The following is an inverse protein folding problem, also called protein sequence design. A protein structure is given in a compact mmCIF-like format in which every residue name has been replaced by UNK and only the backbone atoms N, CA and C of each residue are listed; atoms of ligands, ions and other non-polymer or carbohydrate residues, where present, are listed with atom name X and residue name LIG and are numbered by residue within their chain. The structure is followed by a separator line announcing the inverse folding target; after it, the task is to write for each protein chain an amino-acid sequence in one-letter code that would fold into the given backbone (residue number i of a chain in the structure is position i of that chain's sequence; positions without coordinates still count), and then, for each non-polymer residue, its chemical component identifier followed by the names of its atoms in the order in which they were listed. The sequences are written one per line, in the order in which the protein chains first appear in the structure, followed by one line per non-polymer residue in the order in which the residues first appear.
data_IF_982309366450
#
_entry.id   IF_982309366450
#
_cell.length_a   1.000
_cell.length_b   1.000
_cell.length_c   1.000
_cell.angle_alpha   90.00
_cell.angle_beta   90.00
_cell.angle_gamma   90.00
#
_symmetry.space_group_name_H-M   'P 1'
#
loop_
_entity.id
_entity.type
_entity.pdbx_description
1 polymer ?
#
# COMPACT_ATOMS: atom_id res chain seq x y z
N UNK A 1 7.64 -5.15 -13.38
CA UNK A 1 6.42 -5.08 -14.46
C UNK A 1 6.30 -5.87 -15.20
N UNK A 2 7.48 -5.69 -16.19
CA UNK A 2 7.64 -7.02 -17.83
C UNK A 2 7.40 -8.61 -17.15
N UNK A 3 8.38 -8.53 -16.46
CA UNK A 3 8.24 -10.33 -16.34
C UNK A 3 7.15 -10.30 -14.69
N UNK A 4 6.28 -9.71 -14.37
CA UNK A 4 5.03 -9.89 -13.50
C UNK A 4 3.65 -9.70 -14.96
N UNK A 5 4.09 -9.40 -15.74
CA UNK A 5 3.15 -9.44 -16.87
C UNK A 5 3.08 -10.73 -18.14
N UNK A 6 4.57 -11.40 -17.91
CA UNK A 6 4.89 -12.67 -18.36
C UNK A 6 4.31 -13.65 -17.32
N UNK A 7 4.35 -13.71 -16.26
CA UNK A 7 3.95 -14.75 -15.17
C UNK A 7 2.28 -14.86 -15.14
N UNK A 8 1.49 -13.59 -15.48
CA UNK A 8 -0.18 -13.74 -15.43
C UNK A 8 0.10 -14.23 -16.75
N UNK A 9 0.46 -14.00 -17.83
CA UNK A 9 -0.21 -14.36 -19.37
C UNK A 9 -0.07 -15.75 -19.24
N UNK A 10 1.42 -16.14 -18.90
CA UNK A 10 1.18 -18.07 -18.35
C UNK A 10 0.14 -18.53 -17.39
N UNK A 11 0.05 -17.98 -16.32
CA UNK A 11 -0.65 -18.35 -15.88
C UNK A 11 -2.07 -18.08 -16.19
N UNK A 12 -2.67 -17.16 -16.42
CA UNK A 12 -4.27 -16.95 -17.49
C UNK A 12 -3.83 -18.08 -18.33
N UNK A 13 -3.00 -18.89 -18.60
CA UNK A 13 -3.13 -19.94 -19.81
C UNK A 13 -3.40 -21.10 -18.96
N UNK A 14 -2.77 -21.38 -18.06
CA UNK A 14 -2.76 -22.74 -17.28
C UNK A 14 -3.83 -22.84 -16.74
N UNK A 15 -4.25 -21.63 -16.27
CA UNK A 15 -5.68 -21.36 -15.17
C UNK A 15 -6.78 -22.59 -15.85
N UNK A 16 -6.55 -22.58 -17.28
CA UNK A 16 -7.45 -23.09 -18.09
C UNK A 16 -7.95 -25.15 -18.04
N UNK A 17 -6.71 -25.37 -17.39
CA UNK A 17 -6.39 -26.42 -17.09
C UNK A 17 -6.99 -27.05 -15.74
N UNK A 18 -7.83 -26.36 -14.94
CA UNK A 18 -8.41 -27.20 -13.98
C UNK A 18 -9.54 -27.18 -13.84
N UNK A 19 -9.65 -28.69 -13.29
CA UNK A 19 -11.14 -28.86 -13.18
C UNK A 19 -11.94 -27.99 -12.02
N UNK A 20 -13.52 -28.09 -12.38
CA UNK A 20 -14.55 -27.02 -11.17
C UNK A 20 -13.98 -26.78 -10.13
N UNK A 21 -13.50 -27.69 -9.59
CA UNK A 21 -13.32 -27.64 -8.05
C UNK A 21 -11.96 -27.34 -7.75
N UNK A 22 -10.61 -27.46 -8.17
CA UNK A 22 -9.85 -26.74 -8.13
C UNK A 22 -9.57 -25.72 -8.51
N UNK A 23 -10.36 -25.12 -9.96
CA UNK A 23 -10.52 -23.35 -10.02
C UNK A 23 -11.53 -23.28 -9.08
N UNK A 24 -12.26 -23.19 -8.57
CA UNK A 24 -12.98 -22.90 -7.61
C UNK A 24 -12.01 -22.30 -6.07
N UNK A 25 -11.24 -23.30 -5.76
CA UNK A 25 -10.61 -22.96 -4.57
C UNK A 25 -9.85 -22.03 -5.53
N UNK A 26 -8.86 -22.22 -6.37
CA UNK A 26 -8.03 -21.26 -6.61
C UNK A 26 -8.28 -19.73 -6.74
N UNK A 27 -9.54 -19.30 -7.64
CA UNK A 27 -10.22 -18.54 -7.21
C UNK A 27 -10.46 -17.72 -6.41
N UNK A 28 -10.65 -18.11 -4.95
CA UNK A 28 -10.92 -18.14 -3.50
C UNK A 28 -9.37 -17.23 -2.81
N UNK A 29 -8.53 -18.32 -3.28
CA UNK A 29 -7.24 -18.26 -3.11
C UNK A 29 -6.19 -17.06 -3.47
N UNK A 30 -6.84 -16.54 -4.97
CA UNK A 30 -6.48 -15.48 -6.22
C UNK A 30 -7.36 -14.00 -5.93
N UNK A 31 -8.41 -14.72 -5.07
CA UNK A 31 -9.05 -13.26 -4.36
C UNK A 31 -8.43 -13.14 -2.92
N UNK A 32 -7.89 -13.97 -2.10
CA UNK A 32 -6.99 -13.62 -0.75
C UNK A 32 -5.96 -13.04 -0.73
N UNK A 33 -5.03 -13.47 -1.90
CA UNK A 33 -3.60 -12.89 -2.51
C UNK A 33 -3.58 -11.69 -2.73
N UNK A 34 -4.37 -11.12 -3.80
CA UNK A 34 -5.19 -9.77 -3.88
C UNK A 34 -5.15 -8.98 -3.29
N UNK A 35 -5.54 -9.63 -1.86
CA UNK A 35 -5.74 -8.35 -1.12
C UNK A 35 -5.14 -8.02 -0.33
N UNK A 36 -3.59 -8.76 -0.21
CA UNK A 36 -2.42 -8.71 0.88
C UNK A 36 -1.69 -7.33 0.27
N UNK A 37 -0.98 -7.31 0.98
CA UNK A 37 0.31 -6.10 1.68
C UNK A 37 1.32 -6.14 0.26
N UNK A 38 1.42 -7.77 -0.58
CA UNK A 38 2.41 -7.85 -1.32
C UNK A 38 2.56 -6.97 -2.39
N UNK A 39 3.47 -7.04 -2.92
CA UNK A 39 3.80 -6.49 -3.92
C UNK A 39 3.29 -6.82 -5.04
N UNK A 40 3.22 -6.48 -6.29
CA UNK A 40 2.32 -6.89 -7.57
C UNK A 40 3.13 -8.37 -8.64
N UNK A 41 4.98 -8.65 -8.73
CA UNK A 41 5.40 -9.19 -8.50
C UNK A 41 5.13 -10.37 -7.34
N UNK A 42 5.06 -10.36 -6.11
CA UNK A 42 5.55 -11.17 -5.25
C UNK A 42 3.50 -11.66 -5.36
N UNK A 43 2.80 -11.02 -5.24
CA UNK A 43 1.29 -12.06 -5.91
C UNK A 43 1.35 -12.53 -7.13
N UNK A 44 1.89 -12.38 -8.48
CA UNK A 44 2.01 -13.23 -9.25
C UNK A 44 2.68 -14.05 -8.78
N UNK A 45 3.94 -13.83 -8.53
CA UNK A 45 4.77 -15.54 -8.44
C UNK A 45 3.53 -16.70 -7.07
N UNK A 46 3.45 -15.87 -5.87
CA UNK A 46 2.93 -16.77 -5.45
C UNK A 46 1.48 -18.04 -5.81
N UNK A 47 0.99 -16.67 -6.70
CA UNK A 47 -0.26 -17.20 -7.50
C UNK A 47 -0.01 -18.07 -8.64
N UNK A 48 1.41 -18.10 -8.97
CA UNK A 48 2.04 -19.15 -9.99
C UNK A 48 2.54 -20.48 -9.40
N UNK A 49 3.20 -20.18 -8.17
CA UNK A 49 3.38 -21.42 -7.29
C UNK A 49 2.11 -21.73 -6.64
N UNK A 50 1.26 -21.60 -6.08
CA UNK A 50 -0.02 -22.24 -6.08
C UNK A 50 -0.87 -22.99 -7.16
N UNK A 51 -1.09 -22.18 -8.07
CA UNK A 51 -1.69 -23.05 -9.49
C UNK A 51 -0.50 -24.15 -9.73
N UNK A 52 0.74 -24.26 -10.05
CA UNK A 52 1.40 -25.52 -10.44
C UNK A 52 1.26 -26.08 -9.33
N UNK A 53 1.18 -26.29 -7.88
CA UNK A 53 0.92 -27.60 -6.70
C UNK A 53 -0.43 -28.02 -7.09
N UNK A 54 -1.46 -26.57 -7.39
CA UNK A 54 -2.69 -27.57 -7.42
C UNK A 54 -2.75 -28.12 -9.23
N UNK A 55 -2.31 -27.81 -9.93
CA UNK A 55 -2.23 -28.73 -11.37
C UNK A 55 -1.53 -29.80 -11.13
N UNK A 56 -0.33 -29.81 -10.57
CA UNK A 56 0.37 -31.13 -10.40
C UNK A 56 -0.31 -32.14 -9.21
N UNK A 57 -0.75 -31.60 -7.74
CA UNK A 57 -1.82 -32.41 -7.02
C UNK A 57 -2.97 -32.77 -8.46
N UNK A 58 -3.77 -32.35 -9.20
CA UNK A 58 -5.09 -32.57 -10.15
C UNK A 58 -4.66 -33.79 -11.20
N UNK A 59 -3.13 -33.90 -11.84
CA UNK A 59 -2.33 -34.83 -12.78
C UNK A 59 -2.11 -36.11 -11.95
N UNK A 60 -1.75 -36.16 -10.88
CA UNK A 60 -1.60 -37.00 -9.57
C UNK A 60 -3.23 -37.49 -9.35
N UNK A 61 -4.07 -36.91 -9.55
CA UNK A 61 -5.51 -37.81 -9.28
C UNK A 61 -5.58 -37.66 -7.64
N UNK A 62 -4.80 -36.59 -6.81
CA UNK A 62 -4.54 -35.98 -5.22
C UNK A 62 -5.69 -35.35 -5.06
N UNK A 63 -5.95 -35.11 -4.00
CA UNK A 63 -7.13 -34.21 -3.62
C UNK A 63 -6.51 -32.93 -3.15
N UNK A 64 -7.62 -31.48 -3.59
CA UNK A 64 -7.10 -30.26 -2.86
C UNK A 64 -6.53 -30.22 -1.82
N UNK A 65 -6.78 -30.63 -1.30
CA UNK A 65 -6.66 -30.95 0.50
C UNK A 65 -5.02 -31.61 0.92
N UNK A 66 -4.55 -31.95 -0.46
CA UNK A 66 -2.58 -32.46 0.03
C UNK A 66 -2.03 -31.07 -0.15
N UNK A 67 -2.81 -30.15 -0.84
CA UNK A 67 -1.81 -29.19 -1.24
C UNK A 67 -1.93 -28.23 -0.21
N UNK A 68 -3.55 -27.74 -0.06
CA UNK A 68 -3.50 -26.37 0.49
C UNK A 68 -4.03 -27.09 2.31
N UNK A 69 -4.17 -28.05 2.60
CA UNK A 69 -5.13 -28.87 3.59
C UNK A 69 -6.08 -28.16 3.76
N UNK A 70 -6.87 -28.54 5.23
CA UNK A 70 -8.29 -28.41 5.48
C UNK A 70 -8.82 -26.43 5.32
N UNK A 71 -7.79 -26.17 5.88
CA UNK A 71 -8.20 -24.54 5.67
C UNK A 71 -7.15 -23.88 4.95
N UNK A 72 -7.93 -23.31 3.54
CA UNK A 72 -7.15 -22.56 2.24
C UNK A 72 -6.61 -21.10 3.08
N UNK A 73 -7.28 -20.54 3.72
CA UNK A 73 -6.77 -19.25 4.63
C UNK A 73 -5.16 -19.40 5.85
N UNK A 74 -5.61 -20.62 6.17
CA UNK A 74 -4.22 -21.06 6.63
C UNK A 74 -2.73 -21.48 6.51
N UNK A 75 -3.27 -21.85 5.13
CA UNK A 75 -2.02 -21.88 3.97
C UNK A 75 -1.91 -20.47 3.20
N UNK A 76 -2.63 -19.67 2.82
CA UNK A 76 -2.52 -18.35 2.21
C UNK A 76 -1.32 -17.33 3.44
N UNK A 77 -2.17 -17.56 4.57
CA UNK A 77 -1.09 -16.81 5.49
C UNK A 77 -0.23 -17.19 5.75
N UNK A 78 0.59 -18.54 6.04
CA UNK A 78 1.91 -18.94 5.89
C UNK A 78 2.56 -18.48 4.94
N UNK A 79 2.04 -18.63 4.01
CA UNK A 79 2.49 -18.30 2.83
C UNK A 79 3.10 -16.94 2.69
N UNK A 80 2.01 -15.90 3.46
CA UNK A 80 2.33 -14.05 3.36
C UNK A 80 2.87 -14.11 4.44
N UNK A 81 3.17 -14.94 5.61
CA UNK A 81 4.00 -14.27 6.74
C UNK A 81 5.45 -14.84 6.17
N UNK A 82 5.82 -15.97 5.55
CA UNK A 82 7.11 -16.31 4.97
C UNK A 82 7.53 -15.24 4.21
N UNK A 83 6.75 -14.52 3.15
CA UNK A 83 7.32 -13.52 2.78
C UNK A 83 7.20 -12.29 3.07
N UNK A 84 6.64 -12.20 4.09
CA UNK A 84 7.03 -10.92 4.76
C UNK A 84 8.06 -11.06 5.85
N UNK A 85 7.87 -12.22 6.72
CA UNK A 85 9.03 -12.03 7.74
C UNK A 85 10.60 -12.25 7.24
N UNK A 86 10.55 -12.87 5.66
CA UNK A 86 12.21 -12.79 4.78
C UNK A 86 12.64 -10.93 4.46
N UNK A 87 11.86 -9.88 5.17
CA UNK A 87 11.61 -8.77 4.49
C UNK A 87 12.38 -8.00 5.64
N UNK A 88 13.59 -7.59 4.99
CA UNK A 88 14.07 -6.77 5.67
C UNK A 88 13.95 -5.64 6.84
N UNK A 89 14.41 -5.11 7.89
CA UNK A 89 14.23 -3.77 8.33
C UNK A 89 13.92 -2.74 7.50
N UNK A 90 15.12 -2.42 6.89
CA UNK A 90 15.68 -1.53 5.59
C UNK A 90 14.57 -1.19 4.66
N UNK A 91 14.30 -2.38 4.08
CA UNK A 91 13.16 -2.62 3.24
C UNK A 91 11.68 -1.91 3.96
N UNK A 92 11.38 -2.57 4.79
CA UNK A 92 10.57 -1.96 5.26
C UNK A 92 10.12 -0.42 5.45
N UNK A 93 11.49 0.07 5.81
CA UNK A 93 11.38 1.15 6.02
C UNK A 93 11.24 2.31 5.12
N UNK A 94 11.82 1.81 3.57
CA UNK A 94 12.00 2.52 2.30
C UNK A 94 10.70 2.57 1.86
N UNK A 95 9.75 1.11 2.16
CA UNK A 95 8.50 0.97 1.84
C UNK A 95 7.70 2.65 2.77
N UNK A 96 7.86 2.53 3.88
CA UNK A 96 6.89 3.65 4.45
C UNK A 96 7.60 5.04 4.13
N UNK A 97 8.89 5.13 3.59
CA UNK A 97 9.29 6.48 3.81
C UNK A 97 8.70 6.76 1.97
N UNK A 98 9.01 6.06 0.81
CA UNK A 98 8.46 6.05 -0.41
C UNK A 98 6.59 6.38 -0.43
N UNK A 99 5.83 5.57 0.25
CA UNK A 99 4.62 6.16 0.30
C UNK A 99 4.31 7.20 1.14
N UNK A 100 5.47 7.54 2.31
CA UNK A 100 4.99 9.06 2.59
C UNK A 100 5.69 10.40 1.81
N UNK A 101 6.63 10.44 0.78
CA UNK A 101 6.78 11.35 -0.08
C UNK A 101 6.03 11.30 -0.76
N UNK A 102 5.22 10.39 -1.41
CA UNK A 102 4.28 10.24 -2.29
C UNK A 102 2.91 11.20 -1.80
N UNK A 103 2.81 10.98 -1.10
CA UNK A 103 1.34 11.43 -0.23
C UNK A 103 1.71 13.26 0.02
N UNK A 104 2.97 13.08 0.15
CA UNK A 104 3.67 14.52 1.01
C UNK A 104 3.51 15.64 -0.16
N UNK A 105 3.84 14.83 -1.54
CA UNK A 105 4.35 15.32 -2.59
C UNK A 105 2.62 15.85 -3.51
N UNK A 106 1.60 14.99 -3.17
CA UNK A 106 0.29 14.81 -3.53
C UNK A 106 -0.42 15.88 -3.38
N UNK A 107 -0.20 16.04 -1.83
CA UNK A 107 -0.87 17.00 -1.14
C UNK A 107 -0.45 18.40 -1.01
N UNK A 108 1.16 18.60 -1.33
CA UNK A 108 1.88 19.93 -1.35
C UNK A 108 1.49 20.16 -3.03
N UNK A 109 1.19 19.15 -3.81
CA UNK A 109 0.61 19.46 -5.14
C UNK A 109 -0.76 20.67 -5.15
N UNK A 110 -1.77 19.60 -4.14
CA UNK A 110 -2.71 20.08 -4.21
C UNK A 110 -3.01 21.71 -3.84
N UNK A 111 -2.05 21.96 -2.61
CA UNK A 111 -1.79 23.60 -2.31
C UNK A 111 -1.38 24.42 -2.95
N UNK A 112 -0.36 23.69 -3.95
CA UNK A 112 0.50 24.85 -5.03
C UNK A 112 -1.08 25.08 -6.24
N UNK A 113 -1.37 23.80 -6.51
CA UNK A 113 -2.53 24.25 -7.57
C UNK A 113 -3.72 25.55 -6.85
N UNK A 114 -3.94 25.04 -5.35
CA UNK A 114 -5.13 26.00 -5.19
C UNK A 114 -4.59 27.56 -4.65
N UNK A 115 -3.42 27.56 -4.73
CA UNK A 115 -2.78 29.17 -4.06
C UNK A 115 -2.80 29.98 -5.38
N UNK A 116 -2.16 29.04 -6.71
CA UNK A 116 -2.17 29.50 -8.18
C UNK A 116 -3.72 29.83 -8.77
N UNK A 117 -4.57 28.88 -8.42
CA UNK A 117 -5.70 29.36 -8.96
C UNK A 117 -6.68 29.69 -8.10
N UNK A 118 -6.44 30.06 -6.92
CA UNK A 118 -7.21 31.08 -6.04
C UNK A 118 -6.17 32.59 -5.84
N UNK A 119 -7.12 33.36 -4.59
CA UNK A 119 -6.69 34.64 -4.22
C UNK A 119 -5.23 34.83 -4.62
N UNK A 120 -4.01 34.33 -4.21
CA UNK A 120 -2.96 34.44 -4.38
C UNK A 120 -2.43 34.93 -5.67
N UNK A 121 -2.80 33.81 -6.30
CA UNK A 121 -1.93 33.76 -7.99
C UNK A 121 -0.17 33.70 -7.43
N UNK A 122 0.10 32.92 -6.95
CA UNK A 122 1.98 32.68 -6.73
C UNK A 122 1.85 31.07 -6.61
N UNK A 123 2.96 30.68 -6.89
CA UNK A 123 3.42 29.59 -7.17
C UNK A 123 4.11 29.34 -5.53
N UNK A 124 3.46 29.43 -4.54
CA UNK A 124 3.94 29.33 -3.07
C UNK A 124 3.24 28.59 -2.29
N UNK A 125 4.05 28.45 -1.21
CA UNK A 125 3.07 27.62 0.00
C UNK A 125 3.71 27.96 1.48
N UNK A 126 2.56 27.95 1.95
CA UNK A 126 2.95 29.06 3.33
C UNK A 126 3.50 28.02 4.70
N UNK A 127 4.10 28.31 5.48
CA UNK A 127 4.92 27.29 6.59
C UNK A 127 3.24 26.71 6.99
N UNK A 128 2.40 26.98 7.06
CA UNK A 128 1.61 26.50 7.84
C UNK A 128 0.90 25.58 6.63
N UNK A 129 0.67 25.68 5.89
CA UNK A 129 0.09 24.34 4.76
C UNK A 129 0.74 23.26 4.26
N UNK A 130 2.54 23.58 4.69
CA UNK A 130 3.75 22.13 4.61
C UNK A 130 3.27 21.83 5.92
N UNK A 131 3.59 22.22 7.13
CA UNK A 131 3.13 21.75 8.34
C UNK A 131 1.77 21.02 8.23
N UNK A 132 1.06 21.13 7.41
CA UNK A 132 -0.28 20.26 7.50
C UNK A 132 -0.49 19.19 6.30
N UNK A 133 0.41 19.19 5.26
CA UNK A 133 0.47 18.45 4.40
C UNK A 133 1.35 17.45 4.95
N UNK A 134 2.11 17.52 5.98
CA UNK A 134 3.05 16.54 6.95
C UNK A 134 1.94 15.91 7.51
N UNK A 135 1.59 16.58 8.77
CA UNK A 135 0.45 15.59 9.23
C UNK A 135 -0.57 14.85 8.63
N UNK A 136 -1.35 15.27 7.10
CA UNK A 136 -2.14 14.51 6.64
C UNK A 136 -1.66 13.12 5.84
N UNK A 137 -0.40 13.71 5.13
CA UNK A 137 0.66 12.28 4.43
C UNK A 137 1.00 11.48 5.53
N UNK A 138 1.47 11.73 6.63
CA UNK A 138 1.98 10.72 7.57
C UNK A 138 0.62 9.48 7.83
N UNK A 139 -0.80 10.17 8.62
CA UNK A 139 -2.14 10.13 8.20
C UNK A 139 -2.61 8.92 7.18
N UNK A 140 -2.43 9.15 5.79
CA UNK A 140 -2.48 8.97 5.06
C UNK A 140 -1.56 7.69 4.89
N UNK A 141 -0.90 7.49 4.76
CA UNK A 141 0.80 6.76 5.13
C UNK A 141 0.17 5.59 5.71
N UNK A 142 -0.30 5.78 6.70
CA UNK A 142 -0.67 4.46 8.04
C UNK A 142 -2.42 4.24 7.39
N UNK A 143 -3.13 4.46 7.44
CA UNK A 143 -4.87 4.42 6.58
C UNK A 143 -4.19 3.44 5.36
N UNK A 144 -3.35 4.15 4.49
CA UNK A 144 -3.16 3.17 3.20
C UNK A 144 -2.72 1.97 3.37
N UNK A 145 -1.72 1.86 4.49
CA UNK A 145 -1.61 0.14 5.32
C UNK A 145 -2.68 -0.66 6.25
N UNK A 146 -3.38 0.10 6.52
CA UNK A 146 -4.50 -0.94 7.39
C UNK A 146 -5.52 -1.29 6.09
N UNK A 147 -6.05 -0.36 5.14
CA UNK A 147 -6.83 -0.76 4.15
C UNK A 147 -6.67 -2.21 3.11
N UNK A 148 -5.09 -1.93 3.14
CA UNK A 148 -4.31 -2.94 2.53
C UNK A 148 -4.30 -4.44 3.23
N UNK A 149 -4.57 -4.28 4.88
CA UNK A 149 -4.76 -5.58 5.85
C UNK A 149 -5.98 -5.77 6.42
N UNK A 150 -7.36 -4.94 5.82
CA UNK A 150 -8.49 -5.05 6.51
C UNK A 150 -9.47 -5.26 4.84
N UNK A 151 -9.51 -5.17 3.83
CA UNK A 151 -9.58 -5.67 2.83
C UNK A 151 -10.47 -7.39 2.94
N UNK A 152 -10.04 -8.20 4.02
CA UNK A 152 -10.05 -9.63 3.89
C UNK A 152 -11.73 -9.01 4.22
N UNK A 153 -12.48 -9.33 3.39
CA UNK A 153 -14.27 -9.97 3.25
C UNK A 153 -14.63 -10.28 1.94
N UNK A 154 -13.52 -11.63 1.79
CA UNK A 154 -14.05 -12.38 0.91
C UNK A 154 -15.93 -12.69 0.72
N UNK A 155 -16.39 -12.18 -0.77
CA UNK A 155 -17.51 -12.07 -0.56
C UNK A 155 -17.90 -13.92 -0.64
N UNK A 156 -18.56 -14.51 0.16
CA UNK A 156 -19.14 -16.13 0.72
C UNK A 156 -20.06 -16.17 -0.89
N UNK A 157 -19.91 -16.62 -2.14
CA UNK A 157 -20.10 -17.51 -3.01
C UNK A 157 -21.65 -17.08 -3.08
N UNK A 158 -21.44 -16.62 -4.54
CA UNK A 158 -22.38 -17.19 -5.50
C UNK A 158 -24.43 -16.77 -5.29
N UNK A 159 -24.42 -15.72 -5.97
CA UNK A 159 -26.15 -15.48 -5.73
C UNK A 159 -26.65 -14.95 -4.54
N UNK A 160 -26.74 -14.01 -3.86
CA UNK A 160 -27.47 -13.17 -3.03
C UNK A 160 -27.50 -11.61 -3.22
N UNK A 161 -28.77 -11.27 -3.53
CA UNK A 161 -28.66 -9.76 -3.16
C UNK A 161 -28.79 -9.62 -1.69
N UNK A 162 -28.01 -8.73 -0.92
CA UNK A 162 -28.47 -8.91 0.38
C UNK A 162 -26.95 -7.10 0.24
N UNK A 163 -27.85 -6.44 0.45
CA UNK A 163 -27.25 -4.88 0.84
C UNK A 163 -25.93 -4.85 2.27
N UNK A 164 -24.29 -5.05 1.85
CA UNK A 164 -23.46 -5.04 2.57
C UNK A 164 -24.12 -3.82 3.80
N UNK A 165 -24.69 -3.59 4.76
CA UNK A 165 -24.54 -3.06 6.02
C UNK A 165 -22.81 -3.39 6.60
N UNK A 166 -21.73 -2.59 5.85
CA UNK A 166 -20.78 -2.54 7.01
C UNK A 166 -20.57 -2.54 8.21
N UNK A 167 -20.48 -3.64 8.37
CA UNK A 167 -20.30 -3.50 10.00
C UNK A 167 -19.05 -3.81 10.45
N UNK A 168 -18.37 -2.34 10.02
CA UNK A 168 -17.30 -1.95 10.76
C UNK A 168 -16.71 -2.60 12.28
N UNK A 169 -16.24 -3.42 12.61
CA UNK A 169 -15.70 -3.65 13.67
C UNK A 169 -14.46 -3.12 13.93
N UNK A 170 -15.00 -2.31 15.23
CA UNK A 170 -13.73 -1.40 15.81
C UNK A 170 -13.27 -2.48 17.33
N UNK A 171 -12.60 -3.27 16.78
CA UNK A 171 -11.25 -3.57 17.66
C UNK A 171 -10.04 -2.54 17.28
N UNK A 172 -10.24 -1.21 16.48
CA UNK A 172 -9.30 -0.20 16.04
C UNK A 172 -8.83 0.52 17.32
N UNK A 173 -8.61 0.53 18.73
CA UNK A 173 -8.06 1.49 19.68
C UNK A 173 -6.60 1.73 19.02
N UNK A 174 -5.91 0.83 19.29
CA UNK A 174 -4.38 0.75 18.97
C UNK A 174 -4.04 2.07 17.60
N UNK A 175 -4.85 1.72 16.40
CA UNK A 175 -4.88 2.48 15.34
C UNK A 175 -5.15 3.74 15.91
N UNK A 176 -6.41 3.81 16.17
CA UNK A 176 -6.98 5.31 16.39
C UNK A 176 -6.13 5.79 17.14
N UNK A 177 -5.79 5.35 18.40
CA UNK A 177 -4.70 6.15 19.25
C UNK A 177 -3.79 6.75 18.48
N UNK A 178 -2.92 6.08 17.70
CA UNK A 178 -2.17 6.42 17.09
C UNK A 178 -2.08 7.95 16.26
N UNK A 179 -3.20 7.77 15.56
CA UNK A 179 -3.79 9.03 14.94
C UNK A 179 -3.71 10.32 15.52
N UNK A 180 -4.66 9.71 16.63
CA UNK A 180 -4.74 11.32 17.82
C UNK A 180 -3.29 11.59 18.15
N UNK A 181 -2.44 10.91 18.68
CA UNK A 181 -1.38 10.89 19.17
C UNK A 181 -0.70 11.65 17.73
N UNK A 182 -0.30 11.19 16.72
CA UNK A 182 0.43 12.36 15.91
C UNK A 182 -0.13 13.62 15.32
N UNK A 183 -1.89 13.90 15.93
CA UNK A 183 -2.60 15.10 15.56
C UNK A 183 -1.92 15.55 16.98
N UNK A 184 -2.09 15.42 17.77
CA UNK A 184 -1.60 15.76 19.00
C UNK A 184 -0.20 16.87 19.26
N UNK A 185 0.87 15.44 18.48
CA UNK A 185 2.36 16.42 18.78
C UNK A 185 1.90 17.34 17.42
N UNK A 186 1.85 17.38 16.30
CA UNK A 186 1.68 18.20 15.55
C UNK A 186 0.92 19.61 16.04
N UNK A 187 -0.11 19.55 16.81
CA UNK A 187 -0.73 20.44 17.35
C UNK A 187 0.35 21.70 18.34
N UNK A 188 0.76 20.71 19.07
CA UNK A 188 1.37 20.66 20.43
C UNK A 188 2.93 21.59 19.69
N UNK A 189 3.11 21.04 18.39
CA UNK A 189 4.59 21.93 17.59
C UNK A 189 4.07 23.14 16.65
N UNK A 190 3.15 23.12 16.57
CA UNK A 190 2.41 24.50 16.37
C UNK A 190 1.94 25.36 17.28
N UNK A 191 2.08 25.24 18.46
CA UNK A 191 1.37 25.91 19.35
C UNK A 191 2.83 26.86 19.87
N UNK A 192 4.00 25.60 19.79
CA UNK A 192 5.41 25.97 20.04
C UNK A 192 6.24 26.94 19.43
N UNK A 193 5.54 26.39 18.31
CA UNK A 193 6.04 27.78 17.01
C UNK A 193 6.03 29.13 17.09
N UNK A 194 4.22 29.05 17.52
CA UNK A 194 3.27 30.53 17.48
C UNK A 194 3.94 31.41 18.93
N UNK A 195 3.93 30.26 20.45
CA UNK A 195 4.24 31.03 21.52
C UNK A 195 5.87 30.79 22.18
N UNK A 196 6.81 30.07 21.86
CA UNK A 196 7.79 30.13 22.65
C UNK A 196 9.08 30.75 21.05
N UNK A 197 8.62 30.90 20.08
CA UNK A 197 9.45 31.27 19.06
C UNK A 197 8.90 32.24 18.16
N UNK A 198 7.66 32.78 17.97
CA UNK A 198 7.03 34.13 17.92
C UNK A 198 6.70 34.27 16.19
N UNK A 199 6.68 32.90 15.45
CA UNK A 199 7.07 32.48 14.13
C UNK A 199 5.18 32.37 13.81
N UNK A 200 4.92 33.23 13.57
CA UNK A 200 3.36 32.99 12.92
C UNK A 200 3.73 32.34 11.44
N UNK A 201 2.88 31.45 11.61
CA UNK A 201 3.62 30.26 10.29
C UNK A 201 2.39 30.71 9.33
N UNK A 202 1.51 31.42 9.41
CA UNK A 202 0.56 32.26 8.24
C UNK A 202 1.16 32.88 7.80
N UNK A 203 2.83 33.51 7.94
CA UNK A 203 3.12 34.32 7.40
C UNK A 203 4.00 34.23 6.81
N UNK A 204 4.97 32.99 6.95
CA UNK A 204 5.77 32.91 5.75
C UNK A 204 5.92 31.73 4.97
N UNK A 205 6.16 32.51 3.60
CA UNK A 205 5.97 31.70 2.58
C UNK A 205 6.96 31.34 1.83
N UNK A 206 7.12 30.35 1.52
CA UNK A 206 8.05 29.53 1.00
C UNK A 206 7.78 29.93 -1.08
N UNK A 207 8.37 30.73 -1.67
CA UNK A 207 8.16 30.65 -2.99
C UNK A 207 8.81 29.66 -3.48
N UNK A 208 8.41 28.69 -4.42
CA UNK A 208 9.07 28.08 -5.10
C UNK A 208 8.90 27.89 -6.90
N UNK A 209 8.78 29.54 -7.17
CA UNK A 209 9.32 29.80 -8.36
C UNK A 209 10.76 29.41 -8.70
N UNK A 210 11.22 28.65 -10.07
CA UNK A 210 12.42 28.29 -9.88
C UNK A 210 12.71 27.50 -9.49
N UNK A 211 12.98 27.04 -8.39
CA UNK A 211 12.76 26.07 -7.84
C UNK A 211 12.41 24.61 -7.82
N UNK A 212 11.32 24.95 -8.34
CA UNK A 212 10.19 23.44 -8.18
C UNK A 212 10.95 22.63 -9.55
N UNK A 213 11.60 22.87 -10.37
CA UNK A 213 11.92 22.43 -11.28
C UNK A 213 13.43 21.24 -11.06
N UNK A 214 13.91 22.29 -10.00
CA UNK A 214 15.12 21.20 -9.50
C UNK A 214 14.75 19.93 -8.40
N UNK A 215 13.45 20.57 -7.60
CA UNK A 215 12.90 19.58 -6.57
C UNK A 215 12.19 18.49 -6.93
N UNK A 216 11.35 18.66 -8.29
CA UNK A 216 10.93 17.70 -9.26
C UNK A 216 11.66 16.34 -9.33
N UNK A 217 12.76 16.82 -9.86
CA UNK A 217 13.89 15.64 -10.73
C UNK A 217 14.52 14.82 -9.10
N UNK A 218 15.00 15.92 -8.20
CA UNK A 218 15.70 15.09 -6.80
C UNK A 218 14.24 13.99 -6.11
N UNK A 219 13.48 14.63 -6.06
CA UNK A 219 12.18 13.92 -5.77
C UNK A 219 12.08 12.37 -6.30
N UNK A 220 12.03 12.54 -7.57
CA UNK A 220 12.06 11.33 -8.70
C UNK A 220 12.90 10.41 -8.90
N UNK A 221 14.50 10.51 -8.67
CA UNK A 221 15.73 10.29 -8.32
C UNK A 221 15.32 9.33 -7.26
N UNK A 222 15.28 9.95 -6.01
CA UNK A 222 15.06 9.25 -4.71
C UNK A 222 14.15 8.32 -4.58
N UNK A 223 12.82 8.63 -5.52
CA UNK A 223 11.91 7.45 -5.52
C UNK A 223 12.57 6.46 -6.29
N UNK A 224 13.33 6.63 -7.66
CA UNK A 224 13.70 5.75 -8.26
C UNK A 224 14.92 4.74 -7.71
N UNK A 225 16.11 5.88 -6.97
CA UNK A 225 16.80 4.61 -6.21
C UNK A 225 16.04 3.96 -5.05
N UNK A 226 14.80 4.66 -4.64
CA UNK A 226 14.11 3.24 -3.48
C UNK A 226 13.99 2.16 -4.65
N UNK A 227 13.13 2.31 -5.46
CA UNK A 227 12.79 1.40 -6.52
C UNK A 227 13.14 0.52 -7.32
N UNK A 228 14.39 0.83 -7.51
CA UNK A 228 15.60 0.50 -7.81
C UNK A 228 16.45 -0.69 -6.84
N UNK A 229 16.46 -0.16 -5.26
CA UNK A 229 16.59 -1.01 -4.34
C UNK A 229 16.05 -2.08 -4.12
N UNK A 230 14.47 -2.09 -4.07
CA UNK A 230 13.35 -2.58 -3.89
C UNK A 230 13.58 -4.13 -5.02
N UNK A 231 13.49 -3.66 -5.98
CA UNK A 231 13.68 -4.77 -7.38
C UNK A 231 14.91 -5.09 -7.45
N UNK A 232 16.37 -5.00 -6.89
CA UNK A 232 17.28 -5.95 -6.56
C UNK A 232 17.24 -6.56 -5.08
N UNK A 233 16.77 -6.28 -4.31
CA UNK A 233 16.20 -6.79 -3.10
C UNK A 233 15.24 -8.39 -3.40
N UNK A 234 14.23 -7.84 -4.31
CA UNK A 234 13.36 -9.32 -4.62
C UNK A 234 13.66 -9.85 -5.56
N UNK A 235 15.78 -9.81 -6.22
CA UNK A 235 15.63 -10.39 -6.89
C UNK A 235 17.09 -11.49 -6.28
N UNK A 236 17.13 -11.10 -5.23
CA UNK A 236 18.06 -12.16 -4.74
C UNK A 236 17.59 -13.17 -3.45
N UNK A 237 16.78 -12.39 -3.52
CA UNK A 237 15.64 -13.53 -2.16
C UNK A 237 14.01 -13.29 -2.89
#
# INVERSE_FOLDING_TARGET
MMESLKLRKIRLKEQKNFNENNLCLYEHITSYIKSTNLTWYEKEEILHQIMDMLLQAQYENRDKSFVVGDDYKEFCKSIIDEYTNSKSKLYIFLDYFQRYIFWLGLTLFAHLLNNKFGIDNTFSISLSQFLLSNIISINLTFISKIITRESVLVPISGKSKLSSKFKYNINQSTGLNLFCGVFLVTFIFQFILDKLFNIDPYRYFINLNGVILIIIPIILLVLLGIAVYKKNYNLKY
#
